data_IF_766589667208
#
_entry.id   IF_766589667208
#
_cell.length_a   1.000
_cell.length_b   1.000
_cell.length_c   1.000
_cell.angle_alpha   90.00
_cell.angle_beta   90.00
_cell.angle_gamma   90.00
#
_symmetry.space_group_name_H-M   'P 1'
#
loop_
_entity.id
_entity.type
_entity.pdbx_description
1 polymer ?
#
# COMPACT_ATOMS: atom_id res chain seq x y z
N UNK A 1 -16.71 5.50 13.40
CA UNK A 1 -15.24 5.98 12.13
C UNK A 1 -15.96 4.79 11.17
N UNK A 2 -16.38 5.49 9.95
CA UNK A 2 -16.77 4.50 8.86
C UNK A 2 -15.43 3.61 8.78
N UNK A 3 -15.65 2.12 8.92
CA UNK A 3 -14.70 1.10 8.66
C UNK A 3 -14.10 1.03 7.62
N UNK A 4 -14.90 1.29 6.13
CA UNK A 4 -14.01 1.88 4.91
C UNK A 4 -13.06 2.75 5.08
N UNK A 5 -13.13 3.43 5.55
CA UNK A 5 -12.22 4.81 6.10
C UNK A 5 -10.86 4.66 6.41
N UNK A 6 -11.15 3.39 7.92
CA UNK A 6 -10.12 2.46 8.49
C UNK A 6 -9.54 1.51 7.46
N UNK A 7 -9.92 1.02 6.60
CA UNK A 7 -9.33 -0.21 5.84
C UNK A 7 -8.48 0.68 4.95
N UNK A 8 -9.29 1.97 4.75
CA UNK A 8 -8.53 2.56 3.36
C UNK A 8 -7.31 3.12 3.65
N UNK A 9 -7.71 4.16 5.01
CA UNK A 9 -6.24 4.54 5.52
C UNK A 9 -4.91 3.09 5.74
N UNK A 10 -5.93 2.28 6.28
CA UNK A 10 -4.42 0.66 6.86
C UNK A 10 -4.15 0.88 5.40
N UNK A 11 -4.59 0.84 4.19
CA UNK A 11 -4.17 0.28 2.95
C UNK A 11 -2.91 0.94 2.45
N UNK A 12 -3.40 2.60 2.36
CA UNK A 12 -2.57 3.32 1.78
C UNK A 12 -1.96 3.43 2.57
N UNK A 13 -1.02 3.91 3.60
CA UNK A 13 -0.71 4.22 5.04
C UNK A 13 0.14 3.09 6.06
N UNK A 14 -0.65 2.10 6.32
CA UNK A 14 0.49 1.46 7.43
C UNK A 14 1.29 0.35 6.54
N UNK A 15 0.50 -0.17 5.52
CA UNK A 15 0.95 -1.55 5.01
C UNK A 15 2.16 -0.85 3.72
N UNK A 16 2.44 -0.07 3.44
CA UNK A 16 3.22 0.54 2.25
C UNK A 16 4.55 0.84 3.30
N UNK A 17 4.07 1.50 5.10
CA UNK A 17 5.30 1.87 5.36
C UNK A 17 6.13 0.22 6.33
N UNK A 18 5.29 -0.59 6.85
CA UNK A 18 5.80 -1.75 6.94
C UNK A 18 6.13 -2.05 6.42
N UNK A 19 6.09 -2.75 4.71
CA UNK A 19 7.05 -3.33 3.96
C UNK A 19 7.91 -2.81 3.08
N UNK A 20 7.92 -1.09 3.23
CA UNK A 20 9.18 -0.03 3.27
C UNK A 20 10.07 -0.99 4.21
N UNK A 21 9.96 -0.21 5.67
CA UNK A 21 10.26 -0.84 6.84
C UNK A 21 11.54 -2.20 7.03
N UNK A 22 10.50 -3.06 6.57
CA UNK A 22 11.10 -4.78 6.62
C UNK A 22 12.34 -4.73 5.30
N UNK A 23 11.93 -4.06 4.16
CA UNK A 23 12.67 -4.46 3.41
C UNK A 23 13.98 -3.39 3.22
N UNK A 24 13.79 -2.06 3.59
CA UNK A 24 14.54 -1.22 3.96
C UNK A 24 15.68 -1.87 5.02
N UNK A 25 15.62 -2.42 6.35
CA UNK A 25 16.07 -3.04 7.31
C UNK A 25 16.63 -4.22 6.25
N UNK A 26 16.06 -5.09 5.90
CA UNK A 26 16.82 -6.75 5.45
C UNK A 26 17.82 -5.89 4.38
N UNK A 27 18.06 -5.01 3.54
CA UNK A 27 18.52 -4.75 2.42
C UNK A 27 20.03 -4.16 3.07
N UNK A 28 19.71 -2.93 4.45
CA UNK A 28 20.87 -2.36 4.97
C UNK A 28 21.62 -3.45 6.12
N UNK A 29 20.96 -4.25 6.98
CA UNK A 29 21.40 -5.25 7.89
C UNK A 29 21.71 -6.43 7.52
N UNK A 30 21.03 -7.23 6.63
CA UNK A 30 21.50 -8.50 5.93
C UNK A 30 21.88 -8.31 4.93
N UNK A 31 21.91 -7.22 3.88
CA UNK A 31 22.52 -8.27 2.68
C UNK A 31 23.91 -7.11 2.83
N UNK A 32 23.89 -5.54 3.61
CA UNK A 32 25.03 -4.74 3.55
C UNK A 32 24.78 -4.00 2.55
N UNK A 33 23.66 -3.43 1.62
CA UNK A 33 23.49 -2.92 0.30
C UNK A 33 23.84 -1.96 0.24
N UNK A 34 24.98 -0.53 -0.44
CA UNK A 34 25.20 0.60 -0.81
C UNK A 34 23.29 1.03 0.20
N UNK A 35 23.77 2.15 0.51
CA UNK A 35 22.40 2.66 0.73
C UNK A 35 21.48 3.24 -0.17
N UNK A 36 22.39 3.88 -1.41
CA UNK A 36 21.49 4.70 -2.71
C UNK A 36 20.79 3.15 -3.47
N UNK A 37 21.81 1.70 -3.68
CA UNK A 37 20.72 0.95 -4.43
C UNK A 37 19.97 0.24 -3.32
N UNK A 38 19.78 0.18 -2.16
CA UNK A 38 18.86 0.08 -1.09
C UNK A 38 17.47 0.80 -1.13
N UNK A 39 17.86 2.42 -1.05
CA UNK A 39 16.34 3.10 -1.01
C UNK A 39 15.90 3.14 -2.96
N UNK A 40 17.26 2.58 -3.82
CA UNK A 40 15.97 2.52 -4.73
C UNK A 40 15.19 1.42 -5.19
N UNK A 41 15.81 0.32 -4.75
CA UNK A 41 15.18 -1.01 -4.38
C UNK A 41 13.86 -0.52 -3.68
N UNK A 42 13.84 -0.05 -2.59
CA UNK A 42 12.70 -0.29 -2.03
C UNK A 42 11.26 0.90 -2.27
N UNK A 43 11.98 2.03 -3.27
CA UNK A 43 11.37 2.45 -4.08
C UNK A 43 10.38 2.19 -5.30
N UNK A 44 11.28 1.11 -5.69
CA UNK A 44 10.46 0.31 -6.95
C UNK A 44 9.91 -1.01 -6.25
N UNK A 45 9.61 -1.04 -5.18
CA UNK A 45 8.80 -1.85 -4.22
C UNK A 45 7.84 -1.19 -4.14
N UNK A 46 7.88 -0.22 -3.46
CA UNK A 46 6.53 0.95 -3.44
C UNK A 46 6.00 1.07 -4.03
N UNK A 47 6.21 0.88 -5.97
CA UNK A 47 5.79 1.77 -7.01
C UNK A 47 5.28 0.51 -7.37
N UNK A 48 5.49 -1.08 -7.45
CA UNK A 48 4.70 -1.98 -7.93
C UNK A 48 3.32 -2.21 -6.58
N UNK A 49 3.89 -1.70 -5.04
CA UNK A 49 2.57 -2.08 -4.25
C UNK A 49 1.37 -0.92 -4.76
N UNK A 50 2.04 0.43 -4.83
CA UNK A 50 0.75 1.24 -5.38
C UNK A 50 0.00 0.81 -6.83
N UNK A 51 0.77 0.54 -7.82
CA UNK A 51 0.77 -0.14 -9.27
C UNK A 51 -1.19 -1.50 -8.34
N UNK A 52 -0.57 -2.48 -7.64
CA UNK A 52 -1.33 -3.41 -7.13
C UNK A 52 -2.70 -2.82 -6.26
N UNK A 53 -2.22 -2.01 -5.40
CA UNK A 53 -3.46 -1.04 -5.00
C UNK A 53 -4.35 -0.73 -5.42
N UNK A 54 -3.89 0.31 -6.21
CA UNK A 54 -4.49 1.00 -7.72
C UNK A 54 -5.54 -0.11 -8.05
N UNK A 55 -4.96 -1.37 -8.61
CA UNK A 55 -5.86 -2.50 -9.29
C UNK A 55 -6.61 -3.04 -8.63
N UNK A 56 -6.55 -3.32 -7.31
CA UNK A 56 -7.15 -3.87 -6.44
C UNK A 56 -8.29 -2.91 -6.21
N UNK A 57 -8.05 -1.14 -5.79
CA UNK A 57 -9.19 -0.44 -5.69
C UNK A 57 -10.28 -0.60 -6.88
N UNK A 58 -9.46 -0.64 -8.41
CA UNK A 58 -10.40 -0.08 -9.24
C UNK A 58 -11.23 -1.53 -9.35
N UNK A 59 -10.89 -3.00 -8.91
CA UNK A 59 -11.55 -3.87 -9.33
C UNK A 59 -12.73 -3.86 -8.14
N UNK A 60 -12.38 -3.45 -6.94
CA UNK A 60 -13.58 -3.36 -5.84
C UNK A 60 -14.32 -2.06 -5.95
N UNK A 61 -14.19 -1.15 -7.01
CA UNK A 61 -14.91 0.24 -6.77
C UNK A 61 -16.20 -0.08 -7.16
N UNK A 62 -17.12 -1.31 -8.19
CA UNK A 62 -17.93 -1.50 -8.19
C UNK A 62 -18.47 -1.60 -7.11
N UNK A 63 -17.99 -2.41 -6.03
CA UNK A 63 -18.39 -2.86 -4.64
C UNK A 63 -19.02 -1.28 -3.63
N UNK A 64 -17.90 -0.04 -4.03
CA UNK A 64 -18.05 0.54 -3.03
C UNK A 64 -19.06 1.73 -4.08
N UNK A 65 -19.43 1.66 -5.06
CA UNK A 65 -20.18 2.54 -5.61
C UNK A 65 -21.69 2.12 -4.90
N UNK A 66 -21.82 0.26 -5.20
CA UNK A 66 -22.95 -0.09 -4.36
C UNK A 66 -23.37 0.14 -2.62
N UNK A 67 -22.43 0.66 -2.30
CA UNK A 67 -22.79 1.10 -0.78
C UNK A 67 -22.75 2.32 -0.78
N UNK A 68 -22.35 3.02 -1.54
CA UNK A 68 -22.82 4.24 -1.70
C UNK A 68 -23.95 4.92 -1.93
N UNK A 69 -24.53 4.30 -3.24
CA UNK A 69 -26.16 4.36 -2.99
C UNK A 69 -27.34 3.55 -2.09
N UNK A 70 -26.46 2.79 -1.64
CA UNK A 70 -27.62 2.15 -0.75
C UNK A 70 -27.76 3.09 0.82
N UNK A 71 -26.74 3.84 0.87
CA UNK A 71 -26.82 4.86 2.05
C UNK A 71 -27.61 6.28 1.71
N UNK A 72 -27.84 6.53 0.44
CA UNK A 72 -28.32 8.08 0.00
C UNK A 72 -29.95 7.61 -0.44
N UNK A 73 -30.70 6.39 -0.51
CA UNK A 73 -31.99 6.56 -0.29
C UNK A 73 -32.57 5.85 0.91
#
# INVERSE_FOLDING_TARGET
MNAHKVLYSMLHLVMPLILFSSYFLWGQFVLSKPLWENVTDNLSILAIYYIGVSVLWLMNIDNVEKVRDAKSG
#
